data_IF_461317238005
#
_entry.id   IF_461317238005
#
_cell.length_a   1.000
_cell.length_b   1.000
_cell.length_c   1.000
_cell.angle_alpha   90.00
_cell.angle_beta   90.00
_cell.angle_gamma   90.00
#
_symmetry.space_group_name_H-M   'P 1'
#
loop_
_entity.id
_entity.type
_entity.pdbx_description
1 polymer ?
#
# COMPACT_ATOMS: atom_id res chain seq x y z
N UNK A 1 -21.33 -42.12 -14.56
CA UNK A 1 -20.22 -41.40 -15.56
C UNK A 1 -19.32 -41.61 -14.69
N UNK A 2 -18.34 -42.98 -14.94
CA UNK A 2 -16.75 -42.65 -14.74
C UNK A 2 -15.95 -41.77 -15.64
N UNK A 3 -15.77 -40.74 -14.83
CA UNK A 3 -14.31 -39.54 -14.95
C UNK A 3 -13.49 -40.09 -15.16
N UNK A 4 -13.01 -40.62 -16.47
CA UNK A 4 -12.29 -40.69 -17.16
C UNK A 4 -10.87 -39.69 -16.37
N UNK A 5 -10.41 -40.43 -14.99
CA UNK A 5 -9.88 -39.14 -14.42
C UNK A 5 -8.18 -39.57 -14.95
N UNK A 6 -7.66 -40.66 -15.32
CA UNK A 6 -6.76 -41.01 -16.18
C UNK A 6 -6.40 -39.90 -17.41
N UNK A 7 -6.96 -39.89 -17.93
CA UNK A 7 -7.11 -38.22 -19.10
C UNK A 7 -7.04 -37.26 -18.84
N UNK A 8 -7.58 -36.70 -17.81
CA UNK A 8 -7.54 -35.45 -17.16
C UNK A 8 -6.27 -35.36 -16.33
N UNK A 9 -5.48 -36.64 -15.57
CA UNK A 9 -4.59 -36.22 -15.02
C UNK A 9 -3.44 -36.37 -16.37
N UNK A 10 -3.06 -37.09 -17.40
CA UNK A 10 -2.58 -37.12 -18.35
C UNK A 10 -1.98 -35.67 -19.25
N UNK A 11 -3.52 -35.08 -19.32
CA UNK A 11 -3.84 -33.43 -20.21
C UNK A 11 -4.57 -33.03 -19.38
N UNK A 12 -4.07 -32.16 -18.09
CA UNK A 12 -5.48 -31.47 -17.58
C UNK A 12 -5.56 -30.48 -17.97
N UNK A 13 -6.68 -29.57 -17.69
CA UNK A 13 -7.55 -28.63 -18.74
C UNK A 13 -6.34 -27.29 -17.43
N UNK A 14 -6.65 -25.93 -18.54
CA UNK A 14 -5.68 -24.93 -17.61
C UNK A 14 -6.18 -24.48 -16.35
N UNK A 15 -6.99 -24.68 -15.63
CA UNK A 15 -7.38 -24.60 -14.43
C UNK A 15 -6.54 -25.10 -13.12
N UNK A 16 -5.95 -26.35 -13.93
CA UNK A 16 -4.78 -27.10 -13.00
C UNK A 16 -3.50 -27.38 -13.60
N UNK A 17 -2.84 -25.79 -13.99
CA UNK A 17 -2.12 -25.74 -15.09
C UNK A 17 -1.31 -24.63 -14.29
N UNK A 18 0.23 -24.49 -13.99
CA UNK A 18 0.83 -23.58 -13.84
C UNK A 18 0.57 -22.14 -14.02
N UNK A 19 0.17 -20.78 -13.41
CA UNK A 19 0.37 -19.66 -13.65
C UNK A 19 1.53 -18.83 -12.58
N UNK A 20 2.64 -18.37 -13.43
CA UNK A 20 3.78 -17.73 -13.17
C UNK A 20 3.29 -16.16 -12.88
N UNK A 21 4.07 -15.94 -11.39
CA UNK A 21 4.14 -14.18 -11.59
C UNK A 21 4.82 -13.87 -12.43
N UNK A 22 4.37 -13.18 -13.72
CA UNK A 22 5.13 -12.68 -15.12
C UNK A 22 5.43 -10.78 -14.41
N UNK A 23 6.38 -10.92 -14.11
CA UNK A 23 7.37 -9.54 -13.49
C UNK A 23 7.18 -8.78 -14.59
N UNK A 24 6.53 -7.31 -14.73
CA UNK A 24 7.12 -6.37 -15.87
C UNK A 24 7.84 -5.41 -15.23
N UNK A 25 9.27 -5.45 -15.57
CA UNK A 25 9.85 -4.97 -15.12
C UNK A 25 11.49 -4.06 -15.74
N UNK A 26 10.48 -3.58 -16.89
CA UNK A 26 10.98 -2.70 -17.92
C UNK A 26 10.32 -2.19 -19.05
N UNK A 27 10.26 -1.20 -19.78
CA UNK A 27 9.51 -0.93 -20.76
C UNK A 27 8.81 -1.81 -21.72
N UNK A 28 7.28 -1.92 -21.09
CA UNK A 28 6.67 -3.16 -21.98
C UNK A 28 6.77 -3.08 -23.02
N UNK A 29 6.66 -3.87 -23.91
CA UNK A 29 6.02 -3.62 -25.69
C UNK A 29 5.17 -5.16 -25.90
N UNK A 30 4.51 -4.79 -27.48
CA UNK A 30 3.83 -5.99 -27.69
C UNK A 30 4.43 -6.91 -28.09
N UNK A 31 5.02 -6.60 -28.68
CA UNK A 31 6.33 -8.03 -28.99
C UNK A 31 6.63 -8.79 -28.64
N UNK A 32 7.34 -8.10 -27.65
CA UNK A 32 7.94 -9.23 -26.16
C UNK A 32 6.86 -10.04 -25.66
N UNK A 33 5.71 -9.08 -25.56
CA UNK A 33 4.30 -9.80 -24.52
C UNK A 33 3.82 -10.38 -25.15
N UNK A 34 3.84 -10.62 -26.61
CA UNK A 34 3.74 -11.90 -27.26
C UNK A 34 4.24 -13.19 -27.83
N UNK A 35 5.44 -12.67 -27.66
CA UNK A 35 6.54 -14.20 -27.64
C UNK A 35 6.48 -14.90 -26.42
N UNK A 36 6.70 -13.87 -25.00
CA UNK A 36 6.49 -14.74 -24.04
C UNK A 36 5.08 -15.20 -23.54
N UNK A 37 4.37 -14.76 -23.83
CA UNK A 37 2.75 -15.27 -23.72
C UNK A 37 2.54 -16.69 -24.65
N UNK A 38 3.67 -16.39 -26.11
CA UNK A 38 3.46 -17.85 -26.79
C UNK A 38 4.35 -19.18 -26.18
N UNK A 39 5.34 -18.48 -25.46
CA UNK A 39 6.27 -19.40 -24.66
C UNK A 39 5.92 -19.99 -23.43
N UNK A 40 4.89 -19.19 -23.12
CA UNK A 40 4.19 -19.97 -21.48
C UNK A 40 3.16 -21.16 -22.16
N UNK A 41 2.82 -20.53 -22.85
CA UNK A 41 1.18 -21.52 -23.74
C UNK A 41 1.99 -22.94 -24.54
N UNK A 42 3.43 -22.82 -25.22
CA UNK A 42 4.23 -23.92 -25.66
C UNK A 42 4.83 -24.69 -24.64
N UNK A 43 5.08 -24.38 -23.29
CA UNK A 43 5.38 -24.84 -21.90
C UNK A 43 4.32 -25.49 -21.49
N UNK A 44 3.10 -25.42 -21.80
CA UNK A 44 1.51 -25.82 -21.44
C UNK A 44 1.36 -25.00 -20.18
N UNK A 45 1.78 -23.83 -19.45
CA UNK A 45 0.96 -22.81 -18.39
C UNK A 45 -0.10 -22.49 -19.14
N UNK A 46 -1.22 -22.89 -17.68
CA UNK A 46 -2.42 -22.09 -18.13
C UNK A 46 -2.98 -21.19 -17.97
N UNK A 47 -2.00 -19.81 -17.75
CA UNK A 47 -2.14 -19.09 -17.39
C UNK A 47 -1.36 -18.02 -16.77
N UNK A 48 -1.58 -16.78 -16.85
CA UNK A 48 -0.07 -15.81 -15.85
C UNK A 48 -0.63 -14.68 -15.20
N UNK A 49 0.01 -14.12 -13.96
CA UNK A 49 -0.27 -12.78 -13.59
C UNK A 49 0.55 -11.90 -14.06
N UNK A 50 -0.30 -10.62 -14.26
CA UNK A 50 0.33 -9.70 -14.54
C UNK A 50 0.96 -8.68 -13.60
N UNK A 51 2.39 -8.71 -13.08
CA UNK A 51 2.52 -8.03 -11.83
C UNK A 51 3.89 -6.92 -12.18
N UNK A 52 3.61 -5.73 -12.14
CA UNK A 52 4.57 -4.87 -11.69
C UNK A 52 5.58 -4.91 -10.97
N UNK A 53 6.93 -4.83 -11.22
CA UNK A 53 7.78 -4.94 -10.11
C UNK A 53 9.19 -3.24 -10.62
N UNK A 54 9.65 -4.02 -9.65
CA UNK A 54 10.91 -2.28 -9.40
C UNK A 54 11.54 -2.89 -10.92
N UNK A 55 11.84 -1.46 -11.64
CA UNK A 55 12.60 -1.28 -12.93
C UNK A 55 11.49 -1.39 -14.08
N UNK A 56 10.10 -1.30 -13.73
CA UNK A 56 8.99 -0.45 -14.61
C UNK A 56 9.22 0.53 -15.19
N UNK A 57 9.32 0.58 -16.61
CA UNK A 57 9.30 2.20 -16.88
C UNK A 57 8.06 2.33 -17.77
N UNK A 58 7.03 1.32 -18.36
CA UNK A 58 6.04 1.84 -18.45
C UNK A 58 4.86 2.56 -17.39
N UNK A 59 4.54 3.39 -17.32
CA UNK A 59 3.79 4.22 -15.47
C UNK A 59 2.55 3.14 -15.53
N UNK A 60 2.85 2.71 -14.20
CA UNK A 60 1.67 1.65 -13.82
C UNK A 60 0.43 2.31 -13.59
N UNK A 61 -0.86 1.87 -14.29
CA UNK A 61 -2.37 1.84 -14.05
C UNK A 61 -2.77 3.64 -14.81
N UNK A 62 -1.48 3.95 -15.72
CA UNK A 62 -1.75 4.72 -16.93
C UNK A 62 -2.16 4.22 -18.63
N UNK A 63 -2.46 4.98 -19.29
CA UNK A 63 -3.36 4.71 -20.59
C UNK A 63 -2.17 3.28 -21.49
N UNK A 64 -0.46 3.93 -21.30
CA UNK A 64 0.03 3.02 -21.54
C UNK A 64 0.39 1.14 -21.22
N UNK A 65 -0.03 1.82 -20.03
CA UNK A 65 -0.24 0.12 -19.29
C UNK A 65 -1.44 -0.37 -19.28
N UNK A 66 -2.58 0.21 -19.60
CA UNK A 66 -3.98 -0.65 -19.79
C UNK A 66 -3.62 -0.95 -20.97
N UNK A 67 -3.19 -0.30 -22.16
CA UNK A 67 -3.09 -0.65 -23.16
C UNK A 67 -2.21 -2.54 -23.23
N UNK A 68 -1.04 -2.06 -22.66
CA UNK A 68 -0.35 -3.42 -22.50
C UNK A 68 -0.93 -4.80 -21.67
N UNK A 69 -1.66 -4.46 -21.33
CA UNK A 69 -3.05 -5.36 -20.56
C UNK A 69 -3.52 -6.06 -21.76
N UNK A 70 -4.15 -5.15 -22.44
CA UNK A 70 -5.62 -5.37 -23.34
C UNK A 70 -4.44 -6.08 -24.22
N UNK A 71 -2.98 -6.04 -24.72
CA UNK A 71 -2.54 -6.83 -25.59
C UNK A 71 -2.14 -8.07 -25.09
N UNK A 72 -2.04 -8.63 -23.61
CA UNK A 72 -1.80 -8.87 -23.17
C UNK A 72 -2.98 -10.57 -22.97
N UNK A 73 -4.10 -9.45 -22.27
CA UNK A 73 -5.32 -10.54 -22.70
C UNK A 73 -5.94 -11.06 -23.80
N UNK A 74 -5.92 -10.09 -25.12
CA UNK A 74 -6.19 -10.59 -26.04
C UNK A 74 -5.24 -11.83 -26.83
N UNK A 75 -4.11 -11.82 -26.27
CA UNK A 75 -3.29 -13.05 -26.95
C UNK A 75 -3.81 -13.82 -26.13
N UNK A 76 -3.60 -13.86 -24.88
CA UNK A 76 -3.84 -15.11 -23.48
C UNK A 76 -5.46 -15.77 -23.80
N UNK A 77 -6.38 -14.95 -24.67
CA UNK A 77 -7.47 -15.50 -24.53
C UNK A 77 -7.74 -16.03 -26.54
N UNK A 78 -6.56 -15.89 -27.33
CA UNK A 78 -6.41 -16.96 -28.77
C UNK A 78 -5.62 -18.18 -28.42
N UNK A 79 -5.01 -18.13 -27.07
CA UNK A 79 -4.52 -19.00 -26.64
C UNK A 79 -5.06 -20.15 -25.53
N UNK A 80 -6.20 -19.77 -25.18
CA UNK A 80 -6.99 -20.52 -24.51
C UNK A 80 -6.41 -20.23 -23.06
N UNK A 81 -5.78 -19.81 -22.66
CA UNK A 81 -5.09 -19.04 -20.97
C UNK A 81 -5.75 -18.01 -20.41
N UNK A 82 -5.40 -18.23 -18.84
CA UNK A 82 -6.39 -17.51 -17.87
C UNK A 82 -5.39 -16.06 -17.99
N UNK A 83 -5.54 -15.22 -17.87
CA UNK A 83 -5.15 -13.69 -16.84
C UNK A 83 -5.47 -13.23 -15.35
N UNK A 84 -4.78 -13.29 -14.31
CA UNK A 84 -4.95 -12.54 -13.40
C UNK A 84 -4.17 -11.19 -13.13
N UNK A 85 -5.01 -10.05 -13.13
CA UNK A 85 -4.60 -8.81 -12.68
C UNK A 85 -4.14 -8.93 -11.20
N UNK A 86 -2.36 -8.07 -11.16
CA UNK A 86 -2.13 -8.11 -9.55
C UNK A 86 -2.53 -6.65 -9.35
N UNK A 87 -3.05 -6.13 -8.53
CA UNK A 87 -3.73 -4.71 -7.96
C UNK A 87 -3.14 -3.80 -7.44
N UNK A 88 -1.80 -4.07 -7.79
CA UNK A 88 -0.91 -3.30 -7.10
C UNK A 88 0.80 -3.26 -8.07
N UNK A 89 1.13 -1.60 -7.84
CA UNK A 89 2.19 -1.91 -8.16
C UNK A 89 3.67 -2.12 -7.23
N UNK A 90 4.29 -3.17 -6.89
CA UNK A 90 5.00 -4.34 -6.31
C UNK A 90 4.27 -4.83 -5.32
N UNK A 91 4.45 -4.52 -4.01
CA UNK A 91 3.79 -4.83 -2.77
C UNK A 91 3.88 -4.54 -1.70
N UNK A 92 3.20 -4.55 -0.43
CA UNK A 92 1.90 -4.99 -0.28
C UNK A 92 0.25 -4.51 -1.45
N UNK A 93 -0.78 -5.05 -1.36
CA UNK A 93 -1.68 -4.42 -2.10
C UNK A 93 -1.75 -2.91 -1.14
N UNK A 94 -2.92 -1.97 -1.77
CA UNK A 94 -3.53 -1.17 -1.10
C UNK A 94 -3.04 0.14 -1.53
N UNK A 95 -2.00 0.60 -1.92
CA UNK A 95 -1.16 1.74 -2.21
C UNK A 95 -1.44 2.26 -3.72
N UNK A 96 -1.54 1.61 -4.39
CA UNK A 96 -1.45 1.87 -6.37
C UNK A 96 -0.51 2.56 -6.73
N UNK A 97 0.85 1.87 -5.92
CA UNK A 97 2.08 2.44 -6.49
C UNK A 97 2.07 3.84 -5.60
N UNK A 98 1.40 4.10 -4.70
CA UNK A 98 1.91 5.45 -3.67
C UNK A 98 0.46 6.31 -4.11
N UNK A 99 -0.18 5.62 -5.22
CA UNK A 99 -1.14 7.23 -6.04
C UNK A 99 -2.27 7.23 -4.75
N UNK A 100 -2.34 6.33 -4.53
CA UNK A 100 -3.78 6.41 -2.96
C UNK A 100 -3.63 7.75 -2.36
N UNK A 101 -1.89 7.32 -1.24
CA UNK A 101 -1.60 8.69 -0.75
C UNK A 101 -1.30 9.90 -1.36
N UNK A 102 -1.20 10.05 -2.75
CA UNK A 102 -0.27 11.29 -3.64
C UNK A 102 -1.72 11.62 -3.85
N UNK A 103 -3.14 11.15 -3.72
CA UNK A 103 -4.31 11.89 -3.66
C UNK A 103 -4.90 12.76 -2.84
N UNK A 104 -4.41 12.49 -1.34
CA UNK A 104 -4.41 12.98 -0.32
C UNK A 104 -3.56 12.57 1.05
N UNK A 105 -2.15 13.17 0.91
CA UNK A 105 -1.44 12.78 1.33
C UNK A 105 -1.58 13.16 3.00
N UNK A 106 -2.29 14.13 3.65
CA UNK A 106 -2.58 14.06 4.66
C UNK A 106 -3.64 12.89 5.34
N UNK A 107 -4.88 12.78 4.68
CA UNK A 107 -6.01 11.82 5.38
C UNK A 107 -5.17 10.19 4.91
N UNK A 108 -4.68 10.17 3.84
CA UNK A 108 -4.46 8.55 3.36
C UNK A 108 -3.41 7.82 3.15
N UNK A 109 -2.24 8.78 3.92
CA UNK A 109 -1.18 8.04 4.49
C UNK A 109 -1.54 7.16 5.50
N UNK A 110 -0.65 6.29 5.48
CA UNK A 110 0.25 5.62 6.73
C UNK A 110 0.30 6.48 8.25
N UNK A 111 -0.10 6.33 9.06
CA UNK A 111 0.26 7.06 10.39
C UNK A 111 0.59 6.39 11.36
N UNK A 112 1.95 6.18 12.43
CA UNK A 112 2.72 5.98 12.85
C UNK A 112 2.29 6.18 14.59
N UNK A 113 2.69 5.54 15.29
CA UNK A 113 2.56 6.04 16.89
C UNK A 113 4.05 6.46 17.49
N UNK A 114 4.41 7.61 17.55
CA UNK A 114 5.98 7.45 18.47
C UNK A 114 5.80 8.19 19.87
N UNK A 115 7.20 7.51 20.39
CA UNK A 115 7.16 8.26 21.67
C UNK A 115 8.66 8.56 21.94
N UNK A 116 8.06 10.18 22.73
CA UNK A 116 9.38 10.89 23.14
C UNK A 116 9.48 10.81 24.74
N UNK A 117 10.47 10.21 24.92
CA UNK A 117 10.63 9.95 26.24
C UNK A 117 11.36 11.24 26.74
N UNK A 118 11.20 12.13 27.91
CA UNK A 118 12.09 13.49 28.78
C UNK A 118 11.94 13.43 30.03
N UNK A 119 13.34 14.11 30.46
CA UNK A 119 13.12 14.64 32.06
C UNK A 119 12.29 15.08 32.35
N UNK A 120 11.94 15.35 33.71
CA UNK A 120 10.90 16.53 34.05
C UNK A 120 12.28 18.10 34.44
N UNK A 121 13.33 18.05 34.40
CA UNK A 121 13.80 19.07 34.11
C UNK A 121 14.10 19.73 32.37
N UNK A 122 14.03 18.57 31.38
CA UNK A 122 14.15 19.12 29.86
C UNK A 122 12.36 19.57 29.45
N UNK A 123 11.21 18.91 30.15
CA UNK A 123 10.08 19.56 29.99
C UNK A 123 9.81 20.95 30.57
N UNK A 124 10.45 21.23 31.34
CA UNK A 124 10.30 22.23 31.66
C UNK A 124 11.20 23.64 31.58
N UNK A 125 12.44 23.31 30.95
CA UNK A 125 12.96 23.94 29.58
C UNK A 125 12.42 24.19 28.88
N UNK A 126 11.67 23.06 27.94
CA UNK A 126 10.85 23.33 26.52
C UNK A 126 9.38 23.95 27.15
N UNK A 127 9.24 24.35 27.94
CA UNK A 127 7.98 24.86 28.38
C UNK A 127 8.32 26.29 28.46
N UNK A 128 9.70 26.58 29.35
CA UNK A 128 9.58 27.95 29.41
C UNK A 128 10.73 28.54 28.55
N UNK A 129 11.23 27.74 27.64
CA UNK A 129 11.51 28.17 25.79
C UNK A 129 10.77 28.54 25.30
N UNK A 130 9.28 28.42 25.44
CA UNK A 130 8.09 28.70 24.73
C UNK A 130 7.53 28.07 23.73
N UNK A 131 7.59 26.59 23.68
CA UNK A 131 7.39 25.21 22.89
C UNK A 131 6.23 25.00 23.51
N UNK A 132 5.23 25.42 22.38
CA UNK A 132 4.15 25.26 22.35
C UNK A 132 3.82 23.57 21.81
N UNK A 133 3.15 22.95 22.50
CA UNK A 133 3.01 21.66 22.30
C UNK A 133 1.15 22.20 21.23
N UNK A 134 1.49 21.54 20.12
CA UNK A 134 0.27 21.75 19.22
C UNK A 134 -0.83 20.70 19.22
N UNK A 135 -1.83 20.58 19.61
CA UNK A 135 -2.87 19.64 19.81
C UNK A 135 -4.03 19.96 19.27
N UNK A 136 -3.63 20.72 18.25
CA UNK A 136 -5.58 20.93 17.65
C UNK A 136 -5.00 20.73 16.66
N UNK A 137 -3.86 20.41 15.92
CA UNK A 137 -3.69 20.26 14.42
C UNK A 137 -3.82 18.84 13.76
N UNK A 138 -5.08 18.15 13.54
CA UNK A 138 -5.56 16.75 13.36
C UNK A 138 -4.96 16.05 12.50
N UNK A 139 -4.07 16.42 11.49
CA UNK A 139 -3.51 15.71 10.30
C UNK A 139 -1.99 16.15 10.13
N UNK A 140 -1.34 17.26 11.23
CA UNK A 140 -0.45 17.47 10.58
C UNK A 140 0.62 16.32 11.17
N UNK A 141 2.18 16.53 10.97
CA UNK A 141 2.90 15.31 11.48
C UNK A 141 3.18 15.92 12.69
N UNK A 142 3.41 14.96 13.73
CA UNK A 142 4.67 15.12 14.88
C UNK A 142 2.85 15.71 16.28
N UNK A 143 1.85 15.70 15.71
CA UNK A 143 0.06 15.50 16.51
C UNK A 143 0.59 15.04 17.88
N UNK A 144 0.20 15.75 18.87
CA UNK A 144 0.42 15.24 20.42
C UNK A 144 -1.22 14.68 21.09
N UNK A 145 -1.06 12.87 20.87
CA UNK A 145 -1.82 12.38 21.39
C UNK A 145 -2.34 12.70 22.80
N UNK A 146 -1.39 12.53 23.57
CA UNK A 146 -0.93 12.14 24.54
C UNK A 146 0.38 12.45 25.48
N UNK A 147 0.28 12.97 26.81
CA UNK A 147 1.62 13.16 27.41
C UNK A 147 1.16 13.04 29.29
N UNK A 148 2.61 12.23 29.75
CA UNK A 148 2.45 11.28 30.85
C UNK A 148 3.11 11.79 31.98
N UNK A 149 3.30 11.77 33.09
CA UNK A 149 4.73 11.90 33.85
C UNK A 149 4.56 10.19 34.38
N UNK A 150 5.64 9.96 34.35
CA UNK A 150 5.26 8.28 34.92
C UNK A 150 6.84 8.26 35.92
N UNK A 151 6.58 7.83 37.36
CA UNK A 151 7.63 7.44 38.26
C UNK A 151 7.07 6.04 39.05
N UNK A 152 8.04 5.36 39.41
CA UNK A 152 8.09 4.38 39.80
C UNK A 152 6.95 3.33 40.30
N UNK A 153 6.14 3.97 40.65
CA UNK A 153 5.15 3.84 41.48
C UNK A 153 3.50 3.89 40.42
N UNK A 154 3.66 4.75 39.71
CA UNK A 154 2.84 5.18 38.78
C UNK A 154 2.40 6.41 37.77
N UNK A 155 2.13 6.59 37.04
CA UNK A 155 1.22 8.02 36.07
C UNK A 155 0.26 8.80 36.16
N UNK A 156 0.52 10.08 35.57
CA UNK A 156 -0.40 10.68 35.40
C UNK A 156 -0.66 11.17 34.23
N UNK A 157 -1.83 11.41 33.55
CA UNK A 157 -2.13 11.82 32.45
C UNK A 157 -1.59 13.97 32.29
N UNK A 158 -1.43 14.15 32.37
CA UNK A 158 -0.89 15.59 31.88
C UNK A 158 -1.94 15.99 31.08
N UNK A 159 -2.32 17.13 31.16
CA UNK A 159 -3.36 18.04 30.26
C UNK A 159 -2.62 19.40 29.80
N UNK A 160 -2.84 19.66 28.60
CA UNK A 160 -2.50 21.14 27.74
C UNK A 160 -3.61 21.93 27.49
N UNK A 161 -2.94 23.13 27.62
CA UNK A 161 -3.79 24.49 27.50
C UNK A 161 -3.70 25.27 26.75
N UNK A 162 -3.86 25.32 25.72
CA UNK A 162 -3.13 26.25 24.55
C UNK A 162 -1.79 25.95 24.68
N UNK A 163 -1.22 24.09 23.97
CA UNK A 163 0.08 23.95 23.85
C UNK A 163 0.45 23.65 25.04
N UNK A 164 0.30 24.62 26.41
CA UNK A 164 1.23 24.84 27.47
C UNK A 164 0.46 23.66 28.71
N UNK A 165 1.69 22.89 29.31
CA UNK A 165 1.35 21.97 30.62
C UNK A 165 0.53 23.14 31.67
N UNK A 166 -0.03 23.10 32.43
CA UNK A 166 -0.66 24.04 32.97
C UNK A 166 -0.59 22.97 34.69
N UNK A 167 0.54 21.84 35.35
CA UNK A 167 0.53 21.20 35.96
C UNK A 167 2.05 21.44 36.03
N UNK A 168 2.19 21.72 37.94
CA UNK A 168 3.70 21.82 37.84
C UNK A 168 4.10 19.95 37.89
N UNK A 169 4.92 19.76 37.81
CA UNK A 169 6.06 18.95 37.61
C UNK A 169 6.94 18.49 38.58
N UNK A 170 6.34 17.93 39.83
CA UNK A 170 6.91 18.11 41.61
C UNK A 170 7.02 16.78 41.75
N UNK A 171 8.41 16.01 40.85
CA UNK A 171 9.07 15.28 40.92
C UNK A 171 10.15 14.87 40.29
N UNK A 172 11.58 15.02 40.55
CA UNK A 172 12.64 15.13 39.95
C UNK A 172 13.19 13.90 39.53
N UNK A 173 12.48 12.94 39.88
CA UNK A 173 13.03 11.33 39.36
C UNK A 173 11.84 10.96 38.43
N UNK A 174 10.71 11.61 37.87
CA UNK A 174 9.83 11.21 37.15
C UNK A 174 10.18 11.96 35.90
N UNK A 175 9.73 10.78 34.50
CA UNK A 175 10.06 10.77 33.28
C UNK A 175 8.53 12.03 32.70
N UNK A 176 8.56 12.29 31.63
CA UNK A 176 7.63 12.81 30.33
C UNK A 176 7.44 11.72 29.59
N UNK A 177 6.08 11.40 29.50
CA UNK A 177 6.37 10.35 27.68
C UNK A 177 5.60 11.16 26.93
N UNK A 178 5.73 11.77 25.78
CA UNK A 178 4.94 12.30 25.20
C UNK A 178 4.57 11.32 23.27
N UNK A 179 3.31 10.71 23.58
CA UNK A 179 2.81 10.02 22.69
C UNK A 179 2.31 11.17 21.18
N UNK A 180 3.14 10.90 20.08
CA UNK A 180 3.20 11.59 18.49
C UNK A 180 1.64 10.47 18.10
N UNK A 181 1.42 11.00 17.40
CA UNK A 181 0.53 10.73 15.66
C UNK A 181 1.87 10.99 14.57
N UNK A 182 2.20 10.55 13.74
CA UNK A 182 3.11 11.14 12.84
C UNK A 182 2.86 10.50 11.62
N UNK A 183 2.85 11.22 10.17
CA UNK A 183 2.17 10.68 9.46
C UNK A 183 3.40 9.97 8.72
N UNK A 184 4.04 8.68 8.41
CA UNK A 184 4.70 7.76 7.75
C UNK A 184 5.51 8.78 6.64
N UNK A 185 6.89 8.28 6.09
CA UNK A 185 7.80 9.09 5.46
C UNK A 185 7.66 8.67 4.28
N UNK A 186 8.04 9.40 2.54
CA UNK A 186 7.80 8.62 1.99
C UNK A 186 9.36 8.06 1.33
N UNK A 187 8.67 7.09 0.40
CA UNK A 187 9.81 6.54 -0.21
C UNK A 187 9.67 6.06 -1.54
N UNK A 188 11.25 5.61 -2.27
CA UNK A 188 11.56 4.91 -3.39
C UNK A 188 10.18 3.58 -3.82
N UNK A 189 10.27 2.97 -2.67
CA UNK A 189 9.51 1.57 -3.06
C UNK A 189 7.71 2.12 -3.06
N UNK A 190 7.17 3.48 -3.00
CA UNK A 190 5.79 3.62 -3.46
C UNK A 190 6.00 4.70 -4.03
N UNK A 191 7.29 4.93 -5.13
CA UNK A 191 7.39 5.96 -6.39
C UNK A 191 7.26 7.69 -5.56
N UNK A 192 8.29 7.68 -4.67
CA UNK A 192 8.15 8.97 -4.07
C UNK A 192 7.12 9.24 -3.04
N UNK A 193 6.16 8.48 -2.67
CA UNK A 193 5.26 8.88 -2.26
C UNK A 193 4.97 7.41 -0.62
N UNK A 194 4.16 8.61 0.16
CA UNK A 194 3.94 7.41 1.46
C UNK A 194 3.15 6.22 1.52
N UNK A 195 3.17 5.05 2.04
CA UNK A 195 2.03 3.79 2.64
C UNK A 195 0.87 4.61 2.80
N UNK A 196 0.06 3.65 2.30
CA UNK A 196 -1.54 4.01 2.46
C UNK A 196 -1.73 3.47 3.66
N UNK A 197 -2.89 4.17 4.65
CA UNK A 197 -3.15 3.71 5.63
C UNK A 197 -4.76 2.99 4.84
N UNK A 198 -4.31 1.56 5.38
CA UNK A 198 -5.26 0.63 4.75
C UNK A 198 -6.41 0.48 5.75
N UNK A 199 -6.50 1.31 7.00
CA UNK A 199 -7.28 1.31 8.22
C UNK A 199 -8.30 2.55 7.80
N UNK A 200 -8.08 2.95 7.15
CA UNK A 200 -8.98 4.07 6.69
C UNK A 200 -10.03 3.87 5.53
N UNK A 201 -11.18 3.72 5.50
CA UNK A 201 -12.17 3.26 4.42
C UNK A 201 -12.18 4.36 3.46
N UNK A 202 -11.88 5.71 3.39
CA UNK A 202 -11.67 6.53 2.00
C UNK A 202 -10.40 6.01 1.49
N UNK A 203 -9.39 5.64 2.22
CA UNK A 203 -8.50 5.38 1.54
C UNK A 203 -8.02 4.30 0.52
N UNK A 204 -8.97 3.06 1.62
CA UNK A 204 -9.35 1.84 0.68
C UNK A 204 -10.68 1.99 -0.82
N UNK A 205 -11.15 2.99 -0.61
CA UNK A 205 -12.30 3.49 -1.61
C UNK A 205 -11.70 4.11 -2.63
N UNK A 206 -10.38 4.70 -2.40
CA UNK A 206 -9.83 5.42 -3.49
C UNK A 206 -8.90 4.25 -3.74
N UNK A 207 -8.27 3.40 -3.38
CA UNK A 207 -7.27 2.45 -3.98
C UNK A 207 -8.49 1.57 -4.87
N UNK A 208 -9.81 1.35 -4.59
CA UNK A 208 -10.89 0.53 -5.19
C UNK A 208 -10.81 1.06 -6.40
N UNK A 209 -11.01 2.67 -6.35
CA UNK A 209 -11.34 3.55 -7.71
C UNK A 209 -10.38 3.46 -8.67
N UNK A 210 -8.86 3.69 -8.16
CA UNK A 210 -7.86 3.78 -8.89
C UNK A 210 -7.52 2.37 -9.52
N UNK A 211 -7.62 1.03 -9.10
CA UNK A 211 -7.51 -0.46 -9.41
C UNK A 211 -8.39 -0.48 -10.25
N UNK A 212 -8.91 -1.61 -8.99
CA UNK A 212 -10.32 -2.05 -9.54
C UNK A 212 -11.41 -1.52 -10.71
N UNK A 213 -11.80 -0.32 -10.39
CA UNK A 213 -13.14 0.38 -11.45
C UNK A 213 -12.07 0.93 -12.47
N UNK A 214 -10.82 1.04 -12.53
CA UNK A 214 -9.94 1.06 -14.08
C UNK A 214 -10.03 -0.08 -15.05
N UNK A 215 -9.75 -1.05 -14.06
CA UNK A 215 -9.54 -2.53 -14.86
C UNK A 215 -10.81 -2.78 -14.99
N UNK A 216 -11.69 -2.84 -14.58
CA UNK A 216 -13.54 -3.18 -15.04
C UNK A 216 -14.02 -2.01 -15.84
N UNK A 217 -13.46 -0.65 -15.93
CA UNK A 217 -13.82 0.05 -17.09
C UNK A 217 -13.15 -0.29 -18.55
N UNK A 218 -11.91 -0.99 -18.46
CA UNK A 218 -11.14 -1.19 -19.95
C UNK A 218 -11.92 -2.67 -20.13
N UNK A 219 -12.16 -3.59 -19.31
CA UNK A 219 -11.48 -5.50 -19.12
C UNK A 219 -12.55 -5.61 -18.46
N UNK A 220 -14.27 -4.91 -18.55
CA UNK A 220 -15.60 -5.69 -17.64
C UNK A 220 -16.17 -7.16 -18.63
N UNK A 221 -15.97 -6.85 -19.89
CA UNK A 221 -16.23 -8.38 -20.47
C UNK A 221 -15.45 -9.51 -20.44
N UNK A 222 -14.21 -9.13 -20.06
CA UNK A 222 -12.69 -10.22 -19.78
C UNK A 222 -12.85 -10.69 -18.67
N UNK A 223 -14.33 -10.24 -17.83
CA UNK A 223 -13.92 -10.72 -16.01
C UNK A 223 -14.79 -11.77 -16.33
N UNK A 224 -14.08 -12.78 -15.66
CA UNK A 224 -14.93 -14.30 -15.24
C UNK A 224 -14.54 -15.16 -16.79
N UNK A 225 -13.91 -14.95 -17.35
CA UNK A 225 -14.00 -15.38 -19.10
C UNK A 225 -12.14 -15.62 -18.93
N UNK A 226 -11.43 -14.68 -19.62
CA UNK A 226 -10.32 -14.56 -19.78
C UNK A 226 -9.39 -13.88 -18.60
N UNK A 227 -10.29 -13.11 -17.59
CA UNK A 227 -9.65 -12.35 -16.55
C UNK A 227 -10.18 -12.97 -15.44
#
# INVERSE_FOLDING_TARGET
>A
MGNDWKKVFENPGKEYRSAPFWAWNEKINDQESKFQIQEMSDKGMGGFFIHSREGLETPYLSEDWMKQVDVAVREAKEKDMEVWIYDEDKWPSGCAGGLVSHANPREYSAKGLTMEVMSSEEMGEAVEKGRAFDTEKEYEDGKILRIYTIWTSGYKILRLKNGICEESLQDSDSHILILRREISGTSEWYNGYAPTDNLNPKAVQEFLKLTHESYKKHFKDEFGKTI
#
